data_IF_611150766161
#
_entry.id   IF_611150766161
#
_cell.length_a   1.000
_cell.length_b   1.000
_cell.length_c   1.000
_cell.angle_alpha   90.00
_cell.angle_beta   90.00
_cell.angle_gamma   90.00
#
_symmetry.space_group_name_H-M   'P 1'
#
loop_
_entity.id
_entity.type
_entity.pdbx_description
1 polymer ?
#
# COMPACT_ATOMS: atom_id res chain seq x y z
N UNK A 1 16.70 14.56 -18.97
CA UNK A 1 16.31 13.10 -18.92
C UNK A 1 14.99 13.21 -17.89
N UNK A 2 13.93 12.86 -19.04
CA UNK A 2 12.29 12.54 -18.79
C UNK A 2 12.88 11.12 -17.72
N UNK A 3 12.96 10.86 -16.64
CA UNK A 3 12.44 9.86 -16.00
C UNK A 3 11.15 9.28 -16.60
N UNK A 4 11.15 8.00 -16.93
CA UNK A 4 10.11 7.12 -17.33
C UNK A 4 9.07 7.21 -15.60
N UNK A 5 8.02 6.36 -16.28
CA UNK A 5 6.69 7.11 -15.59
C UNK A 5 6.99 6.37 -14.09
N UNK A 6 6.95 6.58 -13.23
CA UNK A 6 7.29 6.29 -11.92
C UNK A 6 5.77 5.23 -11.80
N UNK A 7 6.52 3.78 -11.70
CA UNK A 7 4.64 3.17 -11.41
C UNK A 7 4.33 2.97 -10.36
N UNK A 8 2.92 3.58 -10.65
CA UNK A 8 1.93 3.52 -9.58
C UNK A 8 2.23 2.97 -8.27
N UNK A 9 2.31 1.71 -8.23
CA UNK A 9 3.29 0.67 -7.31
C UNK A 9 4.54 1.15 -6.25
N UNK A 10 5.46 1.75 -7.39
CA UNK A 10 6.69 2.21 -6.99
C UNK A 10 6.49 3.41 -6.64
N UNK A 11 5.50 4.36 -6.51
CA UNK A 11 5.28 5.49 -6.00
C UNK A 11 4.96 5.48 -4.98
N UNK A 12 3.70 4.56 -4.60
CA UNK A 12 3.27 4.10 -3.00
C UNK A 12 4.43 3.49 -2.19
N UNK A 13 4.97 2.84 -2.51
CA UNK A 13 6.01 2.49 -2.05
C UNK A 13 7.17 3.37 -1.62
N UNK A 14 7.30 4.28 -2.36
CA UNK A 14 7.88 5.71 -2.00
C UNK A 14 7.57 6.22 -1.06
N UNK A 15 6.41 6.49 -1.10
CA UNK A 15 5.25 7.30 0.35
C UNK A 15 5.40 6.43 1.13
N UNK A 16 5.19 5.38 1.27
CA UNK A 16 5.17 4.43 2.58
C UNK A 16 6.28 4.22 3.23
N UNK A 17 7.54 4.31 2.31
CA UNK A 17 9.12 4.13 3.02
C UNK A 17 9.37 5.56 4.14
N UNK A 18 8.60 6.75 3.44
CA UNK A 18 8.98 7.94 4.66
C UNK A 18 8.08 7.65 5.96
N UNK A 19 6.94 6.85 5.81
CA UNK A 19 5.99 6.83 7.13
C UNK A 19 6.79 6.08 8.23
N UNK A 20 6.16 5.94 9.43
CA UNK A 20 6.29 5.80 10.52
C UNK A 20 5.81 4.14 10.40
N UNK A 21 5.71 3.00 10.93
CA UNK A 21 5.20 1.73 11.78
C UNK A 21 3.91 1.62 11.58
N UNK A 22 3.89 2.74 12.71
CA UNK A 22 2.15 3.19 12.76
C UNK A 22 1.29 3.51 11.72
N UNK A 23 1.59 4.26 10.96
CA UNK A 23 0.96 4.95 10.00
C UNK A 23 0.94 3.95 9.12
N UNK A 24 1.98 3.25 8.75
CA UNK A 24 1.68 2.04 7.71
C UNK A 24 0.86 1.15 8.04
N UNK A 25 0.50 0.88 9.66
CA UNK A 25 -0.64 -0.29 9.93
C UNK A 25 -2.07 0.44 9.94
N UNK A 26 -2.00 1.79 10.26
CA UNK A 26 -2.87 2.37 9.94
C UNK A 26 -3.84 2.45 8.49
N UNK A 27 -3.16 2.21 7.50
CA UNK A 27 -3.50 2.83 6.04
C UNK A 27 -3.86 1.17 5.68
N UNK A 28 -2.97 -0.19 6.04
CA UNK A 28 -3.40 -0.92 5.87
C UNK A 28 -5.02 -1.62 6.59
N UNK A 29 -4.70 -1.01 7.20
CA UNK A 29 -6.74 -1.32 8.29
C UNK A 29 -7.17 -0.40 7.88
N UNK A 30 -7.33 0.82 7.08
CA UNK A 30 -8.29 1.60 6.38
C UNK A 30 -9.06 0.88 5.09
N UNK A 31 -7.62 0.17 4.24
CA UNK A 31 -7.87 -0.80 3.03
C UNK A 31 -8.22 -1.67 3.14
N UNK A 32 -8.33 -2.43 4.36
CA UNK A 32 -9.22 -3.52 4.12
C UNK A 32 -10.70 -2.92 5.02
N UNK A 33 -10.62 -1.81 5.40
CA UNK A 33 -11.75 -1.61 5.66
C UNK A 33 -12.85 -1.20 4.91
N UNK A 34 -12.23 -0.77 3.65
CA UNK A 34 -12.55 -0.02 2.48
C UNK A 34 -12.79 -2.17 1.43
N UNK A 35 -12.06 -2.64 1.41
CA UNK A 35 -12.07 -4.18 1.30
C UNK A 35 -13.90 -4.98 1.51
N UNK A 36 -13.78 -4.47 2.68
CA UNK A 36 -14.82 -5.10 3.26
C UNK A 36 -16.13 -4.52 2.77
N UNK A 37 -16.48 -3.67 2.12
CA UNK A 37 -17.48 -2.96 1.23
C UNK A 37 -17.83 -3.03 0.44
N UNK A 38 -19.15 -3.82 -0.06
CA UNK A 38 -19.59 -4.67 -0.94
C UNK A 38 -19.99 -3.78 -2.02
N UNK A 39 -19.64 -2.20 -2.02
CA UNK A 39 -19.94 -1.13 -2.86
C UNK A 39 -18.51 -1.45 -4.14
N UNK A 40 -17.58 -1.42 -3.70
CA UNK A 40 -16.36 -1.92 -4.41
C UNK A 40 -16.58 -2.52 -6.05
N UNK A 41 -16.25 -2.19 -7.23
CA UNK A 41 -16.00 -2.76 -7.98
C UNK A 41 -14.78 -3.67 -8.20
N UNK A 42 -14.90 -4.94 -9.08
CA UNK A 42 -13.56 -5.92 -8.84
C UNK A 42 -12.21 -5.09 -8.94
N UNK A 43 -12.12 -4.21 -9.71
CA UNK A 43 -11.15 -3.67 -10.02
C UNK A 43 -10.57 -2.88 -9.42
N UNK A 44 -11.50 -2.50 -7.79
CA UNK A 44 -11.36 -1.32 -6.92
C UNK A 44 -10.72 -2.52 -6.19
N UNK A 45 -11.08 -3.98 -5.65
CA UNK A 45 -10.61 -4.79 -4.85
C UNK A 45 -9.78 -5.43 -5.19
N UNK A 46 -9.25 -5.51 -6.70
CA UNK A 46 -7.95 -6.06 -6.94
C UNK A 46 -6.67 -4.83 -6.65
N UNK A 47 -6.99 -3.54 -7.09
CA UNK A 47 -6.09 -2.35 -6.24
C UNK A 47 -6.04 -2.27 -5.09
N UNK A 48 -6.59 -2.48 -4.12
CA UNK A 48 -7.16 -2.22 -2.44
C UNK A 48 -6.27 -3.40 -2.38
N UNK A 49 -6.50 -4.11 -2.88
CA UNK A 49 -5.40 -5.47 -2.69
C UNK A 49 -4.16 -5.53 -3.00
N UNK A 50 -3.53 -4.99 -3.54
CA UNK A 50 -2.10 -4.44 -4.02
C UNK A 50 -1.70 -3.33 -3.31
N UNK A 51 -2.46 -2.07 -2.58
CA UNK A 51 -2.17 -1.57 -2.14
C UNK A 51 -1.90 -2.14 -0.64
N UNK A 52 -2.32 -2.87 -0.24
CA UNK A 52 -2.32 -3.64 1.04
C UNK A 52 -1.10 -4.52 1.30
N UNK A 53 -1.28 -5.25 -0.20
CA UNK A 53 0.40 -6.24 -0.25
C UNK A 53 2.03 -5.10 -0.56
N UNK A 54 1.51 -4.15 -0.89
CA UNK A 54 2.69 -2.95 -0.77
C UNK A 54 3.15 -2.50 0.48
N UNK A 55 1.91 -2.30 1.16
CA UNK A 55 2.31 -1.61 2.42
C UNK A 55 3.07 -2.62 3.58
N UNK A 56 2.18 -4.05 2.99
CA UNK A 56 2.98 -5.13 4.42
C UNK A 56 3.77 -5.60 3.78
N UNK A 57 4.36 -5.42 2.69
CA UNK A 57 5.82 -5.77 2.30
C UNK A 57 7.42 -4.48 2.87
N UNK A 58 6.67 -3.43 2.56
CA UNK A 58 7.34 -1.99 3.70
C UNK A 58 7.35 -2.51 5.02
N UNK A 59 6.70 -2.81 5.34
CA UNK A 59 6.27 -2.97 6.84
C UNK A 59 7.53 -3.85 7.26
N UNK A 60 6.89 -4.87 6.99
CA UNK A 60 8.23 -6.55 6.91
C UNK A 60 9.62 -5.95 6.51
N UNK A 61 9.97 -5.55 5.43
CA UNK A 61 11.27 -4.40 4.82
C UNK A 61 11.84 -3.94 6.04
N UNK A 62 10.97 -3.23 6.98
CA UNK A 62 11.53 -1.58 7.37
C UNK A 62 11.46 -2.11 9.16
N UNK A 63 10.48 -2.66 9.32
CA UNK A 63 10.29 -3.03 10.69
C UNK A 63 10.30 -4.15 11.58
N UNK A 64 10.43 -5.32 10.77
CA UNK A 64 10.28 -6.42 10.92
C UNK A 64 11.04 -7.58 10.56
N UNK A 65 12.37 -6.76 9.62
CA UNK A 65 13.31 -7.73 9.25
C UNK A 65 14.24 -7.69 10.58
N UNK A 66 14.05 -8.93 11.22
CA UNK A 66 14.72 -8.70 12.44
C UNK A 66 15.90 -9.99 12.08
#
# INVERSE_FOLDING_TARGET
>A
MLKTPYSYTEALRSYADQWTEAQIKEAIEDEKRLLRDNSLSDLAVENSQQIVEIYHQVLEEKFNAA
#
